data_IF_131480708345
#
_entry.id   IF_131480708345
#
_cell.length_a   1.000
_cell.length_b   1.000
_cell.length_c   1.000
_cell.angle_alpha   90.00
_cell.angle_beta   90.00
_cell.angle_gamma   90.00
#
_symmetry.space_group_name_H-M   'P 1'
#
loop_
_entity.id
_entity.type
_entity.pdbx_description
1 polymer ?
#
# COMPACT_ATOMS: atom_id res chain seq x y z
N UNK A 1 9.37 -10.02 -7.05
CA UNK A 1 8.68 -9.15 -7.76
C UNK A 1 6.86 -9.79 -7.30
N UNK A 2 6.10 -8.77 -6.85
CA UNK A 2 4.85 -8.19 -6.17
C UNK A 2 4.04 -8.03 -7.49
N UNK A 3 3.01 -9.02 -7.83
CA UNK A 3 1.97 -8.36 -9.05
C UNK A 3 0.50 -8.19 -8.24
N UNK A 4 -0.05 -7.17 -8.98
CA UNK A 4 -1.22 -6.84 -8.07
C UNK A 4 -2.30 -6.39 -9.62
N UNK A 5 -2.88 -7.71 -9.68
CA UNK A 5 -3.63 -7.53 -10.81
C UNK A 5 -5.55 -7.09 -9.96
N UNK A 6 -5.69 -6.27 -11.13
CA UNK A 6 -6.93 -5.41 -10.80
C UNK A 6 -7.70 -6.43 -11.46
N UNK A 7 -9.31 -6.09 -10.99
CA UNK A 7 -10.88 -7.03 -11.58
C UNK A 7 -10.83 -6.59 -13.04
N UNK A 8 -10.17 -5.34 -13.69
CA UNK A 8 -10.34 -5.14 -15.05
C UNK A 8 -8.83 -5.54 -16.02
N UNK A 9 -8.35 -6.26 -15.29
CA UNK A 9 -6.99 -7.02 -16.22
C UNK A 9 -5.66 -6.26 -15.86
N UNK A 10 -6.01 -5.36 -15.88
CA UNK A 10 -4.46 -3.97 -15.29
C UNK A 10 -3.88 -4.97 -14.34
N UNK A 11 -2.49 -4.42 -14.53
CA UNK A 11 -1.71 -4.63 -13.51
C UNK A 11 -0.60 -3.87 -12.78
N UNK A 12 -0.37 -3.53 -11.58
CA UNK A 12 0.44 -2.91 -11.25
C UNK A 12 1.45 -4.12 -10.47
N UNK A 13 3.06 -3.64 -11.25
CA UNK A 13 4.06 -4.26 -10.38
C UNK A 13 5.10 -3.67 -9.68
N UNK A 14 5.35 -4.53 -8.69
CA UNK A 14 6.18 -3.74 -7.46
C UNK A 14 7.58 -4.25 -7.20
N UNK A 15 8.27 -3.61 -6.59
CA UNK A 15 10.23 -4.28 -6.46
C UNK A 15 10.06 -3.49 -4.68
N UNK A 16 10.24 -4.79 -3.69
CA UNK A 16 10.17 -4.23 -2.81
C UNK A 16 11.97 -4.60 -2.54
N UNK A 17 11.69 -3.57 -1.29
CA UNK A 17 13.13 -3.11 -1.07
C UNK A 17 13.40 -3.73 0.90
N UNK A 18 13.66 -4.83 0.73
CA UNK A 18 14.04 -5.87 2.33
C UNK A 18 15.37 -4.63 2.84
N UNK A 19 15.88 -3.94 2.32
CA UNK A 19 17.56 -3.42 2.88
C UNK A 19 16.48 -2.64 3.67
N UNK A 20 15.64 -1.79 3.48
CA UNK A 20 15.33 -0.36 3.60
C UNK A 20 13.70 -1.09 5.12
N UNK A 21 13.23 -1.89 4.72
CA UNK A 21 12.09 -2.44 5.60
C UNK A 21 11.91 -3.79 5.44
N UNK A 22 13.07 -4.39 6.51
CA UNK A 22 13.08 -6.09 6.27
C UNK A 22 11.85 -6.89 6.80
N UNK A 23 11.78 -6.73 7.83
CA UNK A 23 9.82 -6.64 8.51
C UNK A 23 8.81 -7.14 7.93
N UNK A 24 8.72 -5.44 7.65
CA UNK A 24 7.74 -4.87 6.66
C UNK A 24 7.37 -5.83 4.82
N UNK A 25 8.60 -5.47 4.40
CA UNK A 25 8.63 -6.92 3.88
C UNK A 25 8.41 -7.65 3.26
N UNK A 26 8.85 -8.95 4.78
CA UNK A 26 8.87 -10.23 5.34
C UNK A 26 7.08 -10.62 5.16
N UNK A 27 6.69 -9.57 5.87
CA UNK A 27 5.09 -9.40 6.23
C UNK A 27 4.47 -9.27 5.03
N UNK A 28 4.79 -8.10 4.21
CA UNK A 28 3.73 -8.08 2.78
C UNK A 28 3.69 -9.23 1.72
N UNK A 29 5.03 -9.97 2.06
CA UNK A 29 5.44 -11.47 1.14
C UNK A 29 4.62 -12.30 1.21
N UNK A 30 4.58 -12.34 3.03
CA UNK A 30 3.64 -13.23 3.62
C UNK A 30 2.07 -13.04 3.42
N UNK A 31 1.52 -11.89 3.85
CA UNK A 31 0.47 -12.28 2.91
C UNK A 31 -0.11 -11.87 1.89
N UNK A 32 0.66 -11.31 0.84
CA UNK A 32 0.77 -12.10 -0.61
C UNK A 32 0.72 -13.49 -1.15
N UNK A 33 1.64 -14.32 -0.19
CA UNK A 33 1.32 -15.38 -0.37
C UNK A 33 0.45 -16.40 -0.35
N UNK A 34 -0.09 -15.91 1.46
CA UNK A 34 -1.59 -16.41 1.43
C UNK A 34 -2.51 -16.13 0.93
N UNK A 35 -2.39 -15.06 -0.28
CA UNK A 35 -3.69 -14.72 -0.90
C UNK A 35 -4.70 -13.99 -0.15
N UNK A 36 -3.79 -13.14 1.15
CA UNK A 36 -4.70 -12.50 1.74
C UNK A 36 -5.38 -11.10 1.03
N UNK A 37 -4.32 -11.05 0.10
CA UNK A 37 -5.18 -8.88 -0.81
C UNK A 37 -6.18 -9.82 -1.69
N UNK A 38 -6.24 -10.75 -2.18
CA UNK A 38 -6.87 -11.80 -3.03
C UNK A 38 -8.79 -10.93 -2.98
N UNK A 39 -9.42 -10.16 -3.53
CA UNK A 39 -10.39 -9.67 -3.60
C UNK A 39 -11.20 -8.51 -2.94
N UNK A 40 -9.61 -7.90 -1.86
CA UNK A 40 -9.98 -6.37 -1.28
C UNK A 40 -9.63 -5.34 -2.66
N UNK A 41 -10.48 -4.33 -1.85
CA UNK A 41 -10.08 -2.82 -2.33
C UNK A 41 -9.27 -1.44 -1.85
N UNK A 42 -9.28 -0.69 -2.94
CA UNK A 42 -8.18 -0.02 -2.95
C UNK A 42 -9.75 1.31 -1.81
N UNK A 43 -9.68 0.88 -0.98
CA UNK A 43 -10.83 1.80 -0.08
C UNK A 43 -10.64 3.08 0.32
N UNK A 44 -9.65 3.94 -0.10
CA UNK A 44 -9.29 4.82 0.42
C UNK A 44 -8.55 5.79 -1.13
N UNK A 45 -9.02 6.53 -1.99
CA UNK A 45 -8.58 7.28 -2.91
C UNK A 45 -8.44 8.69 -2.94
N UNK A 46 -7.50 9.56 -2.64
CA UNK A 46 -6.96 10.74 -2.50
C UNK A 46 -5.96 11.26 -3.99
N UNK A 47 -6.34 11.45 -5.08
CA UNK A 47 -5.82 12.42 -6.48
C UNK A 47 -4.85 13.03 -6.22
N UNK A 48 -3.54 12.96 -6.95
CA UNK A 48 -2.49 13.89 -6.08
C UNK A 48 -2.19 13.82 -4.69
N UNK A 49 -2.21 12.12 -3.99
CA UNK A 49 -1.52 12.03 -2.89
C UNK A 49 -1.18 10.67 -2.99
N UNK A 50 -2.57 9.39 -2.81
CA UNK A 50 -1.95 8.02 -2.71
C UNK A 50 -3.68 7.19 -3.01
N UNK A 51 -3.47 5.91 -3.36
CA UNK A 51 -4.39 4.92 -3.05
C UNK A 51 -4.23 3.68 -2.13
N UNK A 52 -4.95 4.13 -1.11
CA UNK A 52 -4.75 2.97 0.01
C UNK A 52 -5.53 1.62 -0.07
N UNK A 53 -5.33 0.37 0.12
CA UNK A 53 -6.25 -0.61 0.22
C UNK A 53 -5.52 -1.55 1.13
N UNK A 54 -6.32 -3.09 1.26
CA UNK A 54 -5.14 -3.72 1.78
C UNK A 54 -6.26 -4.09 3.17
N UNK A 55 -7.33 -3.40 3.07
CA UNK A 55 -8.66 -3.70 4.64
C UNK A 55 -9.72 -4.46 4.25
N UNK A 56 -9.97 -5.62 5.07
CA UNK A 56 -10.32 -7.01 4.69
C UNK A 56 -11.86 -6.54 5.19
N UNK A 57 -12.05 -5.43 6.10
CA UNK A 57 -13.06 -4.82 6.27
C UNK A 57 -13.78 -3.88 5.07
N UNK A 58 -12.85 -3.24 4.62
CA UNK A 58 -12.97 -2.16 3.29
C UNK A 58 -13.46 -1.09 3.62
N UNK A 59 -13.46 -0.57 5.01
CA UNK A 59 -13.25 0.76 5.72
C UNK A 59 -12.13 1.36 6.23
N UNK A 60 -11.54 0.84 6.52
CA UNK A 60 -9.91 1.57 7.00
C UNK A 60 -9.76 1.19 8.33
N UNK A 61 -10.63 0.12 8.83
CA UNK A 61 -10.37 -0.16 10.97
C UNK A 61 -10.33 -1.68 10.88
N UNK A 62 -9.71 -2.41 9.42
CA UNK A 62 -9.70 -3.58 9.63
C UNK A 62 -8.15 -3.58 9.40
N UNK A 63 -7.04 -5.31 9.67
CA UNK A 63 -6.21 -5.48 9.60
C UNK A 63 -5.87 -6.90 9.06
N UNK A 64 -4.84 -7.11 9.27
CA UNK A 64 -4.28 -8.76 9.62
C UNK A 64 -4.14 -9.38 10.98
N UNK A 65 -3.83 -10.56 11.13
CA UNK A 65 -4.09 -10.43 12.55
C UNK A 65 -3.17 -10.39 13.50
N UNK A 66 -1.52 -10.43 13.17
CA UNK A 66 -0.16 -9.29 14.01
C UNK A 66 0.37 -8.25 12.86
N UNK A 67 0.18 -7.28 13.97
CA UNK A 67 0.83 -6.13 13.41
C UNK A 67 1.94 -5.89 13.41
N UNK A 68 3.03 -5.09 12.84
CA UNK A 68 4.64 -5.06 12.42
C UNK A 68 4.99 -3.64 13.32
N UNK A 69 6.50 -4.14 13.56
CA UNK A 69 7.14 -2.80 13.60
C UNK A 69 7.08 -1.71 12.59
N UNK A 70 7.15 -0.27 13.09
CA UNK A 70 7.05 0.29 12.03
C UNK A 70 9.11 0.85 11.96
N UNK A 71 8.86 0.41 10.83
CA UNK A 71 10.24 0.71 9.79
C UNK A 71 10.57 1.75 9.28
N UNK A 72 10.37 3.15 10.18
CA UNK A 72 10.88 4.07 9.85
C UNK A 72 11.68 4.81 10.61
N UNK A 73 12.35 6.37 10.42
CA UNK A 73 13.16 6.83 11.26
C UNK A 73 12.64 7.88 12.93
N UNK A 74 11.44 8.15 12.53
CA UNK A 74 10.82 8.43 14.02
C UNK A 74 10.57 7.24 14.90
N UNK A 75 10.90 5.81 14.58
CA UNK A 75 11.06 5.00 15.49
C UNK A 75 12.05 4.28 15.69
N UNK A 76 13.39 5.07 15.03
CA UNK A 76 14.65 4.22 15.39
C UNK A 76 15.13 3.81 14.37
N UNK A 77 14.39 3.69 12.97
CA UNK A 77 14.69 2.47 11.72
C UNK A 77 15.56 3.27 10.97
N UNK A 78 16.75 3.05 10.23
CA UNK A 78 17.09 3.41 9.21
C UNK A 78 16.61 3.19 7.79
N UNK A 79 15.11 3.82 7.57
CA UNK A 79 14.48 3.55 6.17
C UNK A 79 14.98 4.91 5.38
N UNK A 80 15.72 4.94 4.49
CA UNK A 80 15.90 6.21 3.27
C UNK A 80 15.20 6.71 2.17
N UNK A 81 14.12 5.70 2.08
CA UNK A 81 13.10 5.73 1.18
C UNK A 81 12.01 7.22 0.93
N UNK A 82 12.03 7.74 0.10
CA UNK A 82 11.47 9.04 0.02
C UNK A 82 9.71 8.83 -0.59
N UNK A 83 9.08 9.22 0.30
CA UNK A 83 7.31 8.86 -0.17
C UNK A 83 7.53 9.68 -1.54
N UNK A 84 8.05 9.11 -2.95
CA UNK A 84 8.19 9.85 -3.94
C UNK A 84 6.63 9.11 -4.68
N UNK A 85 6.26 9.66 -6.03
CA UNK A 85 5.63 8.75 -7.10
C UNK A 85 5.64 7.49 -7.12
N UNK A 86 4.66 6.48 -6.94
CA UNK A 86 5.40 5.12 -7.25
C UNK A 86 6.05 4.83 -5.32
N UNK A 87 6.10 4.82 -5.18
CA UNK A 87 6.34 4.12 -3.37
C UNK A 87 5.71 3.76 -3.15
N UNK A 88 5.57 2.57 -2.79
CA UNK A 88 4.27 2.00 -1.71
C UNK A 88 5.42 2.05 -0.40
N UNK A 89 3.87 2.10 0.73
CA UNK A 89 4.37 2.40 2.52
C UNK A 89 3.00 1.94 2.96
N UNK A 90 3.29 1.67 4.26
CA UNK A 90 2.49 0.65 5.10
C UNK A 90 1.68 1.99 5.98
N UNK A 91 0.26 1.81 5.73
CA UNK A 91 -0.62 2.34 6.39
C UNK A 91 -0.65 1.95 7.99
N UNK A 92 -0.93 3.38 9.09
CA UNK A 92 -0.87 2.63 10.56
C UNK A 92 -2.03 3.54 10.99
N UNK A 93 -2.00 3.22 12.18
CA UNK A 93 -2.72 4.21 13.31
C UNK A 93 -2.01 5.20 13.76
N UNK A 94 -2.54 6.08 14.33
CA UNK A 94 -1.62 6.76 15.44
C UNK A 94 -0.21 6.02 16.08
N UNK A 95 0.00 4.66 16.74
CA UNK A 95 0.85 4.17 17.18
C UNK A 95 1.82 3.84 16.40
N UNK A 96 2.69 3.50 16.13
CA UNK A 96 4.50 3.68 15.29
C UNK A 96 4.15 1.90 15.33
N UNK A 97 3.18 1.18 15.87
CA UNK A 97 3.52 -0.47 15.50
C UNK A 97 2.69 -1.08 15.38
N UNK A 98 1.41 -0.36 15.09
CA UNK A 98 0.27 -0.57 14.66
C UNK A 98 -0.34 -1.18 13.12
N UNK A 99 1.02 -0.84 12.26
CA UNK A 99 0.70 -1.63 10.79
C UNK A 99 0.22 -3.18 11.02
N UNK A 100 -0.56 -3.38 10.25
CA UNK A 100 -0.48 -5.19 9.96
C UNK A 100 -0.72 -5.29 8.35
N UNK A 101 -1.74 -4.91 7.84
CA UNK A 101 -2.00 -5.17 6.38
C UNK A 101 -2.34 -4.17 5.29
N UNK A 102 -2.84 -2.70 5.89
CA UNK A 102 -3.47 -1.63 4.87
C UNK A 102 -1.95 -1.03 4.17
N UNK A 103 -2.13 -0.69 2.82
CA UNK A 103 -0.98 -0.04 2.45
C UNK A 103 -1.33 0.72 1.27
N UNK A 104 -0.19 1.77 1.19
CA UNK A 104 -0.64 2.62 0.05
C UNK A 104 0.35 3.07 -0.80
N UNK A 105 0.07 3.12 -2.13
CA UNK A 105 0.82 3.93 -3.17
C UNK A 105 0.58 5.33 -3.58
N UNK A 106 1.83 5.79 -3.46
CA UNK A 106 1.78 7.12 -3.54
C UNK A 106 1.49 7.74 -5.19
N UNK A 107 0.71 8.38 -5.35
CA UNK A 107 -0.13 9.17 -6.93
C UNK A 107 0.79 10.45 -7.20
N UNK A 108 1.73 10.90 -6.16
CA UNK A 108 2.41 11.94 -6.30
C UNK A 108 3.67 11.81 -4.93
N UNK A 109 4.44 12.99 -4.87
CA UNK A 109 5.19 13.00 -4.05
C UNK A 109 4.62 13.69 -2.49
N UNK A 110 4.93 12.89 -1.46
CA UNK A 110 4.63 13.46 -0.09
C UNK A 110 5.51 13.64 0.64
N UNK A 111 6.53 14.94 0.78
CA UNK A 111 8.04 14.54 1.45
C UNK A 111 7.68 14.64 3.19
N UNK A 112 6.40 15.36 3.36
CA UNK A 112 6.02 15.13 4.82
C UNK A 112 5.58 13.69 5.39
N UNK A 113 5.47 12.79 4.37
CA UNK A 113 5.36 11.29 5.17
C UNK A 113 6.81 10.58 5.33
N UNK A 114 7.81 11.09 5.39
CA UNK A 114 9.34 11.18 5.28
C UNK A 114 9.58 10.79 6.64
N UNK A 115 9.91 9.54 6.91
CA UNK A 115 10.95 9.08 8.50
C UNK A 115 9.54 8.55 9.18
N UNK A 116 8.26 8.83 8.91
CA UNK A 116 6.95 9.10 9.72
C UNK A 116 6.54 7.54 9.14
N UNK A 117 6.76 6.92 8.37
CA UNK A 117 6.06 5.72 8.21
C UNK A 117 6.69 4.74 7.11
N UNK A 118 6.61 3.70 7.17
CA UNK A 118 7.49 2.16 6.51
C UNK A 118 7.33 2.19 4.98
N UNK A 119 7.69 2.77 4.27
CA UNK A 119 8.26 2.73 2.92
C UNK A 119 8.74 2.01 2.63
N UNK A 120 8.06 0.68 1.84
CA UNK A 120 9.09 -1.00 1.12
C UNK A 120 9.05 -1.75 0.11
N UNK A 121 8.94 -0.19 -0.99
CA UNK A 121 9.31 -0.63 -2.67
C UNK A 121 8.95 0.34 -3.55
N UNK A 122 8.94 0.10 -4.71
CA UNK A 122 8.33 1.08 -5.38
C UNK A 122 7.73 -0.05 -6.32
N UNK A 123 6.64 1.40 -7.66
CA UNK A 123 6.20 0.67 -8.64
C UNK A 123 7.00 0.44 -10.30
N UNK A 124 7.56 -0.59 -10.34
CA UNK A 124 8.60 -0.73 -11.74
C UNK A 124 7.60 -0.77 -13.10
N UNK A 125 6.37 -0.77 -13.09
CA UNK A 125 5.40 -1.08 -13.95
C UNK A 125 3.94 -1.17 -14.05
N UNK A 126 3.42 -0.46 -14.17
CA UNK A 126 1.61 -0.03 -13.83
C UNK A 126 1.48 1.27 -13.34
N UNK A 127 2.21 2.29 -13.53
CA UNK A 127 1.88 3.86 -12.47
C UNK A 127 1.20 4.11 -13.52
N UNK A 128 0.84 4.16 -14.56
CA UNK A 128 -0.67 4.74 -15.42
C UNK A 128 -1.71 3.92 -14.96
N UNK A 129 -1.78 2.36 -13.99
CA UNK A 129 -2.87 2.16 -13.32
C UNK A 129 -2.80 2.67 -12.28
N UNK A 130 -1.70 3.12 -11.80
CA UNK A 130 -2.00 3.68 -10.18
C UNK A 130 -3.14 5.01 -10.64
N UNK A 131 -2.94 5.90 -11.63
CA UNK A 131 -2.90 7.39 -12.09
C UNK A 131 -4.44 6.92 -12.13
N UNK A 132 -5.39 5.88 -12.84
CA UNK A 132 -6.59 5.64 -13.24
C UNK A 132 -7.17 4.98 -12.03
N UNK A 133 -7.00 4.85 -11.11
CA UNK A 133 -7.59 4.51 -9.95
C UNK A 133 -7.55 5.40 -9.21
N UNK A 134 -6.56 6.18 -8.81
CA UNK A 134 -6.75 7.92 -8.35
C UNK A 134 -7.38 8.45 -9.13
N UNK A 135 -7.86 8.37 -10.48
CA UNK A 135 -8.62 9.52 -10.88
C UNK A 135 -10.41 8.74 -10.80
N UNK A 136 -10.17 7.88 -10.13
CA UNK A 136 -11.66 6.89 -9.87
C UNK A 136 -12.88 8.07 -8.97
N UNK A 137 -13.80 8.11 -9.58
CA UNK A 137 -15.00 8.90 -8.25
C UNK A 137 -15.09 8.31 -7.22
N UNK A 138 -14.88 9.16 -6.25
CA UNK A 138 -15.25 9.18 -4.72
C UNK A 138 -16.02 9.71 -3.84
N UNK A 139 -16.44 9.58 -2.85
CA UNK A 139 -17.17 10.21 -2.41
C UNK A 139 -16.93 11.26 -0.95
N UNK A 140 -17.58 11.88 0.01
CA UNK A 140 -16.91 12.93 0.31
C UNK A 140 -16.02 12.39 1.68
N UNK A 141 -15.76 10.92 1.61
CA UNK A 141 -14.93 9.62 2.54
C UNK A 141 -13.98 9.32 1.74
N UNK A 142 -13.48 9.91 0.62
CA UNK A 142 -12.50 9.59 -0.37
C UNK A 142 -13.01 8.22 -0.81
N UNK A 143 -14.08 7.52 -0.47
CA UNK A 143 -14.49 6.08 -0.79
C UNK A 143 -14.49 6.12 -2.46
N UNK A 144 -14.27 4.95 -3.06
CA UNK A 144 -14.66 4.98 -4.04
C UNK A 144 -16.36 4.39 -4.42
N UNK A 145 -16.88 5.13 -5.24
CA UNK A 145 -18.36 5.47 -5.45
C UNK A 145 -18.80 3.68 -6.50
N UNK A 146 -18.00 3.53 -6.91
CA UNK A 146 -17.83 1.54 -7.25
C UNK A 146 -16.82 1.21 -6.89
N UNK A 147 -16.23 0.23 -6.44
CA UNK A 147 -15.40 -0.70 -5.71
C UNK A 147 -14.83 -1.19 -6.75
N UNK A 148 -13.06 -0.46 -6.07
CA UNK A 148 -11.83 -0.86 -7.05
C UNK A 148 -11.30 -2.34 -6.38
N UNK A 149 -11.73 -3.32 -7.31
CA UNK A 149 -11.36 -4.56 -6.22
C UNK A 149 -9.76 -5.32 -6.73
N UNK A 150 -8.76 -5.36 -5.91
CA UNK A 150 -7.57 -6.17 -6.76
C UNK A 150 -8.69 -7.83 -6.58
N UNK A 151 -8.24 -8.42 -7.56
CA UNK A 151 -8.61 -9.39 -8.12
C UNK A 151 -7.50 -10.66 -7.64
N UNK A 152 -6.52 -10.33 -7.49
CA UNK A 152 -5.37 -11.05 -7.07
C UNK A 152 -4.12 -10.62 -6.40
N UNK A 153 -3.47 -10.43 -5.37
CA UNK A 153 -1.83 -10.40 -5.41
C UNK A 153 -0.99 -11.40 -5.12
N UNK A 154 0.31 -12.02 -5.97
CA UNK A 154 0.96 -12.49 -6.12
C UNK A 154 2.22 -12.50 -5.93
N UNK A 155 3.57 -13.66 -6.04
CA UNK A 155 4.90 -13.34 -5.82
C UNK A 155 5.00 -13.83 -7.46
N UNK A 156 5.87 -13.19 -8.69
CA UNK A 156 6.21 -13.58 -9.92
C UNK A 156 7.17 -13.50 -9.93
#
# INVERSE_FOLDING_TARGET
>A
MIVIEMNNGKVIKLELDESAAPKTVANFNKLVSEGFYDGLSFHRIIPGFMIQGGDPVGNGTGGSKENIVGEFASNGFNNPIKHSRGVISMARSMDPNSASSQFFIMHADAPHLDGNYAAFGHVVEGLEVVDEIANTPTDFRDKPTTPVIIKRAYIA
#
